data_IF_794119479874
#
_entry.id   IF_794119479874
#
_cell.length_a   1.000
_cell.length_b   1.000
_cell.length_c   1.000
_cell.angle_alpha   90.00
_cell.angle_beta   90.00
_cell.angle_gamma   90.00
#
_symmetry.space_group_name_H-M   'P 1'
#
loop_
_entity.id
_entity.type
_entity.pdbx_description
1 polymer ?
#
# COMPACT_ATOMS: atom_id res chain seq x y z
N UNK A 1 -16.31 -6.62 -10.12
CA UNK A 1 -15.50 -5.74 -10.37
C UNK A 1 -15.02 -4.58 -9.10
N UNK A 2 -14.59 -3.98 -9.50
CA UNK A 2 -14.24 -2.89 -8.40
C UNK A 2 -12.74 -2.33 -8.45
N UNK A 3 -12.32 -1.52 -7.52
CA UNK A 3 -10.77 -1.12 -8.21
C UNK A 3 -9.93 -2.11 -7.30
N UNK A 4 -9.19 -2.40 -7.94
CA UNK A 4 -8.15 -3.58 -7.05
C UNK A 4 -6.99 -2.99 -6.52
N UNK A 5 -6.60 -3.15 -4.82
CA UNK A 5 -6.19 -2.41 -4.11
C UNK A 5 -4.92 -3.62 -3.43
N UNK A 6 -3.77 -3.65 -3.21
CA UNK A 6 -2.78 -3.93 -2.71
C UNK A 6 -2.58 -3.14 -1.03
N UNK A 7 -2.88 -3.29 -0.18
CA UNK A 7 -2.37 -3.09 1.29
C UNK A 7 -1.45 -4.14 1.76
N UNK A 8 -0.12 -3.42 2.02
CA UNK A 8 1.12 -4.02 2.83
C UNK A 8 1.45 -3.54 3.33
N UNK A 9 1.40 -4.04 4.85
CA UNK A 9 2.05 -4.17 6.13
C UNK A 9 2.01 -5.19 6.99
N UNK A 10 3.40 -5.25 7.79
CA UNK A 10 3.77 -6.15 8.53
C UNK A 10 2.79 -5.89 9.79
N UNK A 11 2.52 -4.39 10.17
CA UNK A 11 1.60 -4.66 11.14
C UNK A 11 -0.03 -5.56 11.25
N UNK A 12 -0.26 -7.13 11.63
CA UNK A 12 -1.58 -7.67 11.05
C UNK A 12 -2.50 -7.14 11.78
N UNK A 13 -2.41 -5.84 12.94
CA UNK A 13 -3.57 -5.95 13.74
C UNK A 13 -3.91 -4.32 12.50
N UNK A 14 -3.03 -3.63 12.38
CA UNK A 14 -3.51 -2.24 12.03
C UNK A 14 -4.16 -2.82 10.13
N UNK A 15 -4.26 -3.92 9.74
CA UNK A 15 -4.23 -4.28 7.93
C UNK A 15 -5.68 -4.07 8.25
N UNK A 16 -6.93 -4.92 8.80
CA UNK A 16 -8.11 -5.26 8.79
C UNK A 16 -8.55 -3.41 9.22
N UNK A 17 -7.85 -3.03 9.79
CA UNK A 17 -8.12 -1.61 10.33
C UNK A 17 -8.41 -0.51 8.85
N UNK A 18 -6.73 -0.24 8.78
CA UNK A 18 -6.66 0.39 7.22
C UNK A 18 -7.67 0.01 6.12
N UNK A 19 -8.09 -1.71 6.05
CA UNK A 19 -8.90 -1.99 4.90
C UNK A 19 -10.18 -1.28 5.06
N UNK A 20 -10.83 -1.66 6.04
CA UNK A 20 -12.09 -0.91 6.49
C UNK A 20 -12.06 0.60 6.10
N UNK A 21 -11.12 1.50 6.48
CA UNK A 21 -11.47 2.80 6.48
C UNK A 21 -11.17 2.70 4.82
N UNK A 22 -10.39 2.26 4.35
CA UNK A 22 -10.28 2.57 2.95
C UNK A 22 -11.31 2.25 1.98
N UNK A 23 -12.29 1.06 2.00
CA UNK A 23 -12.96 0.52 1.55
C UNK A 23 -14.86 1.78 1.94
N UNK A 24 -14.83 2.23 3.08
CA UNK A 24 -15.57 3.07 3.49
C UNK A 24 -15.51 4.56 2.93
N UNK A 25 -14.11 4.91 2.59
CA UNK A 25 -14.08 5.98 1.78
C UNK A 25 -14.39 5.64 0.61
N UNK A 26 -14.15 4.61 -0.63
CA UNK A 26 -14.25 4.26 -1.45
C UNK A 26 -15.75 4.73 -1.56
N UNK A 27 -16.68 3.88 -1.06
CA UNK A 27 -17.73 3.50 -0.74
C UNK A 27 -18.72 4.72 -0.74
N UNK A 28 -18.39 5.45 0.21
CA UNK A 28 -18.69 7.07 -0.03
C UNK A 28 -19.01 7.77 -0.88
N UNK A 29 -18.13 7.26 -1.83
CA UNK A 29 -17.97 8.04 -3.50
C UNK A 29 -18.76 7.30 -4.27
N UNK A 30 -19.35 5.77 -3.84
CA UNK A 30 -20.14 4.84 -4.84
C UNK A 30 -18.62 4.05 -5.29
N UNK A 31 -17.91 3.88 -5.25
CA UNK A 31 -16.60 3.31 -5.86
C UNK A 31 -16.31 1.67 -4.87
N UNK A 32 -16.72 0.88 -5.55
CA UNK A 32 -16.16 -0.59 -5.03
C UNK A 32 -15.26 -0.82 -5.27
N UNK A 33 -14.51 -1.78 -4.23
CA UNK A 33 -13.06 -1.70 -4.43
C UNK A 33 -13.01 -3.26 -3.84
N UNK A 34 -11.48 -4.33 -4.58
CA UNK A 34 -11.20 -5.31 -3.90
C UNK A 34 -10.03 -5.26 -3.10
N UNK A 35 -10.29 -5.30 -2.28
CA UNK A 35 -8.72 -4.74 -1.24
C UNK A 35 -7.95 -6.20 -0.93
N UNK A 36 -7.24 -6.44 -1.40
CA UNK A 36 -6.01 -7.80 -0.66
C UNK A 36 -5.16 -7.23 0.06
N UNK A 37 -5.07 -7.62 1.23
CA UNK A 37 -3.85 -7.38 2.40
C UNK A 37 -2.88 -8.71 2.20
N UNK A 38 -1.72 -7.23 2.38
CA UNK A 38 -0.03 -8.82 2.44
C UNK A 38 0.75 -8.28 3.70
N UNK A 39 1.11 -9.16 4.58
CA UNK A 39 1.81 -8.42 6.02
C UNK A 39 3.48 -8.62 5.09
N UNK A 40 3.83 -8.87 4.34
CA UNK A 40 5.21 -9.21 4.24
C UNK A 40 5.41 -8.17 2.24
N UNK A 41 6.43 -7.79 2.11
CA UNK A 41 6.75 -7.66 0.70
C UNK A 41 6.90 -8.40 -0.04
N UNK A 42 7.26 -9.76 0.56
CA UNK A 42 7.48 -11.36 -0.15
C UNK A 42 6.16 -11.70 -0.69
N UNK A 43 5.08 -11.35 0.18
CA UNK A 43 3.65 -12.10 -0.20
C UNK A 43 2.89 -11.42 -1.27
N UNK A 44 3.21 -10.06 -1.21
CA UNK A 44 2.94 -9.13 -2.32
C UNK A 44 3.80 -9.19 -4.14
N UNK A 45 4.66 -9.23 -3.36
CA UNK A 45 5.97 -9.72 -4.76
C UNK A 45 5.17 -11.18 -5.57
N UNK A 46 5.23 -12.60 -4.48
CA UNK A 46 4.41 -13.42 -5.29
C UNK A 46 2.64 -13.61 -5.86
N UNK A 47 2.72 -12.42 -5.34
CA UNK A 47 1.01 -12.27 -5.80
C UNK A 47 1.05 -11.75 -6.96
N UNK A 48 1.88 -10.92 -7.01
CA UNK A 48 2.17 -10.21 -8.52
C UNK A 48 2.49 -11.25 -9.97
N UNK A 49 2.98 -12.24 -9.62
CA UNK A 49 2.89 -13.33 -10.54
C UNK A 49 1.63 -13.58 -11.26
N UNK A 50 0.54 -13.55 -10.61
CA UNK A 50 -1.08 -13.95 -11.09
C UNK A 50 -2.02 -12.92 -11.63
N UNK A 51 -1.56 -11.81 -10.53
CA UNK A 51 -2.77 -10.36 -10.48
C UNK A 51 -1.76 -9.52 -10.25
N UNK A 52 -2.59 -8.57 -10.83
CA UNK A 52 -2.09 -6.50 -10.78
C UNK A 52 -2.90 -6.10 -9.90
N UNK A 53 -2.94 -5.03 -9.58
CA UNK A 53 -3.27 -3.81 -8.45
C UNK A 53 -3.52 -2.21 -9.40
N UNK A 54 -4.72 -1.65 -8.75
CA UNK A 54 -4.73 -0.38 -9.42
C UNK A 54 -4.33 0.48 -8.64
N UNK A 55 -3.90 0.35 -7.37
CA UNK A 55 -3.42 1.41 -5.90
C UNK A 55 -2.64 0.36 -5.49
N UNK A 56 -1.13 0.75 -5.01
CA UNK A 56 -0.62 0.05 -3.81
C UNK A 56 -0.66 0.86 -2.89
N UNK A 57 -1.06 0.34 -1.30
CA UNK A 57 -0.73 1.09 -0.19
C UNK A 57 0.70 0.36 0.89
N UNK A 58 1.11 1.07 0.87
CA UNK A 58 2.54 0.59 1.57
C UNK A 58 2.76 1.01 2.66
N UNK A 59 3.13 0.04 3.68
CA UNK A 59 4.14 0.83 4.76
C UNK A 59 5.45 0.71 4.83
N UNK A 60 6.39 1.69 4.97
CA UNK A 60 7.54 1.73 4.74
C UNK A 60 8.61 0.80 5.81
N UNK A 61 8.59 0.89 6.77
CA UNK A 61 9.41 0.10 7.94
C UNK A 61 8.78 -1.34 8.06
N UNK A 62 9.21 -2.36 7.54
CA UNK A 62 8.81 -3.83 7.21
C UNK A 62 10.43 -4.90 7.40
N UNK A 63 10.24 -5.60 8.23
CA UNK A 63 11.22 -6.36 7.70
C UNK A 63 11.61 -7.38 6.62
N UNK A 64 12.73 -7.36 5.99
CA UNK A 64 13.40 -7.77 4.97
C UNK A 64 13.05 -6.68 4.00
N UNK A 65 12.39 -6.11 3.00
CA UNK A 65 12.35 -5.12 2.53
C UNK A 65 11.12 -4.42 2.44
N UNK A 66 12.10 -3.01 2.90
CA UNK A 66 10.80 -2.28 3.16
C UNK A 66 9.96 -1.77 2.07
N UNK A 67 8.86 -0.91 2.33
CA UNK A 67 8.63 0.33 1.34
C UNK A 67 8.69 0.50 0.35
N UNK A 68 9.54 1.17 0.67
CA UNK A 68 10.44 2.19 -0.35
C UNK A 68 11.19 1.33 -1.61
N UNK A 69 12.50 0.56 -0.62
CA UNK A 69 12.72 -1.01 -1.57
C UNK A 69 11.38 -1.48 -2.81
N UNK A 70 10.14 -1.94 -1.72
CA UNK A 70 9.40 -2.14 -2.82
C UNK A 70 8.52 -1.43 -3.98
N UNK A 71 8.18 -0.29 -3.07
CA UNK A 71 7.82 0.63 -4.49
C UNK A 71 8.76 0.80 -5.65
N UNK A 72 10.36 0.91 -5.48
CA UNK A 72 11.37 1.03 -6.44
C UNK A 72 11.13 -0.59 -6.88
N UNK A 73 10.90 -1.91 -6.88
CA UNK A 73 10.66 -2.53 -7.28
C UNK A 73 9.33 -2.91 -8.26
N UNK A 74 8.72 -2.48 -7.35
CA UNK A 74 7.42 -1.93 -8.55
C UNK A 74 7.27 -1.46 -9.67
N UNK A 75 8.11 -0.03 -9.59
CA UNK A 75 8.36 0.57 -10.75
C UNK A 75 8.99 0.11 -11.90
N UNK A 76 10.49 -0.44 -11.07
CA UNK A 76 11.43 -1.32 -12.55
C UNK A 76 10.46 -2.38 -13.01
N UNK A 77 9.54 -2.63 -12.56
CA UNK A 77 8.63 -4.14 -13.27
C UNK A 77 7.60 -3.48 -13.86
N UNK A 78 7.66 -2.03 -14.09
CA UNK A 78 6.66 -1.68 -15.25
C UNK A 78 5.26 -1.68 -14.89
N UNK A 79 4.61 -1.83 -13.28
CA UNK A 79 3.67 -1.13 -12.99
C UNK A 79 3.45 0.13 -12.76
N UNK A 80 2.88 0.49 -13.68
CA UNK A 80 2.26 1.95 -13.51
C UNK A 80 0.95 2.28 -12.75
N UNK A 81 0.73 2.12 -11.73
CA UNK A 81 -0.29 2.06 -10.79
C UNK A 81 0.07 2.95 -9.85
N UNK A 82 -0.78 3.59 -9.04
CA UNK A 82 -0.69 4.82 -7.82
C UNK A 82 -0.11 3.87 -6.51
N UNK A 83 0.77 4.42 -6.30
CA UNK A 83 1.64 4.28 -4.83
C UNK A 83 0.87 5.02 -4.05
N UNK A 84 0.32 4.61 -2.95
CA UNK A 84 0.19 5.19 -1.72
C UNK A 84 0.75 4.83 -0.88
N UNK A 85 1.88 5.91 0.62
CA UNK A 85 2.46 5.12 1.37
C UNK A 85 1.66 5.71 3.00
N UNK A 86 1.54 4.86 3.70
CA UNK A 86 0.81 4.93 4.53
C UNK A 86 1.72 4.41 5.87
N UNK A 87 2.41 5.07 6.53
CA UNK A 87 3.49 4.63 7.51
C UNK A 87 3.60 6.24 8.38
N UNK A 88 3.86 5.61 9.85
CA UNK A 88 4.66 6.66 10.68
C UNK A 88 5.96 6.99 10.32
N UNK A 89 7.11 6.58 9.56
CA UNK A 89 8.23 6.76 9.37
C UNK A 89 8.26 8.44 8.13
N UNK A 90 7.75 9.19 9.08
CA UNK A 90 7.81 10.78 8.41
C UNK A 90 9.47 10.68 8.11
N UNK A 91 10.56 10.73 8.52
CA UNK A 91 11.37 10.92 8.16
C UNK A 91 12.46 10.50 6.84
N UNK A 92 11.86 9.53 6.29
CA UNK A 92 11.64 8.97 4.86
C UNK A 92 11.22 9.45 4.06
N UNK A 93 10.08 10.50 3.88
CA UNK A 93 9.09 10.62 3.05
C UNK A 93 9.92 11.06 1.66
N UNK A 94 11.20 12.33 2.10
CA UNK A 94 11.93 12.41 0.91
C UNK A 94 12.24 11.10 -0.02
N UNK A 95 12.81 9.48 0.67
CA UNK A 95 13.36 8.88 -0.21
C UNK A 95 11.50 8.10 -0.87
N UNK A 96 10.51 8.14 -0.09
CA UNK A 96 9.69 8.08 -1.08
C UNK A 96 9.62 8.32 -2.16
N UNK A 97 10.27 9.74 -2.47
CA UNK A 97 10.00 10.54 -3.52
C UNK A 97 10.36 10.22 -4.89
N UNK A 98 11.73 9.23 -4.83
CA UNK A 98 11.89 8.70 -6.10
C UNK A 98 11.04 7.49 -6.46
N UNK A 99 10.16 6.94 -6.00
CA UNK A 99 9.35 6.02 -6.14
C UNK A 99 7.86 6.85 -7.33
N UNK A 100 7.63 8.18 -7.04
CA UNK A 100 6.92 8.80 -7.15
C UNK A 100 5.49 8.57 -6.84
N UNK A 101 5.12 8.44 -5.15
CA UNK A 101 4.16 7.94 -4.85
C UNK A 101 2.91 9.04 -5.15
N UNK A 102 1.75 8.81 -5.19
CA UNK A 102 0.43 9.64 -5.07
C UNK A 102 0.35 10.77 -3.93
N UNK A 103 1.02 9.40 -2.56
CA UNK A 103 0.74 10.55 -1.68
C UNK A 103 1.03 9.65 -0.31
N UNK A 104 1.37 10.87 0.87
CA UNK A 104 2.18 10.07 2.01
C UNK A 104 0.69 10.19 3.35
N UNK A 105 0.53 9.31 3.78
CA UNK A 105 -0.95 8.98 4.89
C UNK A 105 -0.07 8.48 6.10
N UNK A 106 -0.16 9.63 7.28
CA UNK A 106 -0.07 8.95 8.64
C UNK A 106 -0.51 7.69 8.86
N UNK A 107 0.10 6.75 9.53
CA UNK A 107 -0.73 5.75 9.97
C UNK A 107 -1.54 5.59 10.70
N UNK A 108 -1.08 6.62 12.15
CA UNK A 108 -1.82 7.02 13.18
C UNK A 108 -3.26 7.61 12.61
N UNK A 109 -3.31 8.38 11.61
CA UNK A 109 -4.29 8.97 11.13
C UNK A 109 -5.43 7.42 11.05
N UNK A 110 -5.42 6.44 10.83
CA UNK A 110 -6.33 5.26 10.93
C UNK A 110 -6.86 4.75 11.28
N UNK A 111 -5.67 4.50 13.13
CA UNK A 111 -5.66 3.50 14.07
C UNK A 111 -6.34 4.62 15.48
N UNK A 112 -6.40 5.87 14.94
CA UNK A 112 -7.14 6.91 16.26
C UNK A 112 -8.76 6.93 16.20
#
# INVERSE_FOLDING_TARGET
MGIKIALCDDDRRALPVIAGATKSAFEERNVKTQITCFHSAAKLKKALEATHFQIYMLDIEMPGMDGIALGKFLREAGENAKIIYVSEAESRVFESFQVQPLGFVRKSNFLN
#
